data_IF_217937534704
#
_entry.id   IF_217937534704
#
_cell.length_a   1.000
_cell.length_b   1.000
_cell.length_c   1.000
_cell.angle_alpha   90.00
_cell.angle_beta   90.00
_cell.angle_gamma   90.00
#
_symmetry.space_group_name_H-M   'P 1'
#
loop_
_entity.id
_entity.type
_entity.pdbx_description
1 polymer ?
#
# COMPACT_ATOMS: atom_id res chain seq x y z
N UNK A 1 10.71 0.68 20.84
CA UNK A 1 10.62 1.53 19.50
C UNK A 1 11.37 -0.22 18.76
N UNK A 2 10.13 -0.98 18.14
CA UNK A 2 10.50 -2.27 17.64
C UNK A 2 10.84 -1.83 16.18
N UNK A 3 12.03 -2.19 16.13
CA UNK A 3 12.56 -1.47 14.97
C UNK A 3 12.41 -2.48 13.67
N UNK A 4 12.00 -1.91 13.04
CA UNK A 4 11.32 -2.75 11.56
C UNK A 4 12.84 -2.89 10.61
N UNK A 5 12.33 -4.32 10.20
CA UNK A 5 13.36 -5.04 9.40
C UNK A 5 13.21 -5.54 8.14
N UNK A 6 14.05 -5.57 7.00
CA UNK A 6 13.24 -5.53 5.32
C UNK A 6 12.82 -7.34 5.82
N UNK A 7 13.03 -7.96 6.37
CA UNK A 7 12.83 -9.74 6.84
C UNK A 7 11.46 -9.36 7.16
N UNK A 8 11.27 -8.53 8.89
CA UNK A 8 9.54 -8.31 8.73
C UNK A 8 8.89 -8.19 7.63
N UNK A 9 8.99 -6.62 6.40
CA UNK A 9 8.55 -6.40 5.73
C UNK A 9 7.62 -7.85 5.05
N UNK A 10 9.02 -7.85 4.29
CA UNK A 10 9.03 -9.60 3.72
C UNK A 10 7.87 -10.76 4.73
N UNK A 11 7.85 -10.80 5.68
CA UNK A 11 7.03 -11.67 6.34
C UNK A 11 5.60 -11.06 6.15
N UNK A 12 5.43 -10.07 5.87
CA UNK A 12 3.89 -9.36 5.85
C UNK A 12 3.42 -9.53 4.21
N UNK A 13 4.35 -8.89 3.72
CA UNK A 13 4.49 -9.33 2.21
C UNK A 13 5.13 -10.47 1.03
N UNK A 14 4.60 -11.97 1.29
CA UNK A 14 5.40 -12.45 0.77
C UNK A 14 5.30 -12.74 -0.85
N UNK A 15 4.41 -12.16 -1.10
CA UNK A 15 4.73 -12.10 -2.39
C UNK A 15 5.78 -11.23 -3.03
N UNK A 16 6.47 -10.18 -2.34
CA UNK A 16 7.26 -10.01 -2.75
C UNK A 16 8.84 -10.72 -3.29
N UNK A 17 8.63 -12.01 -3.02
CA UNK A 17 9.24 -13.07 -3.63
C UNK A 17 9.08 -13.73 -4.79
N UNK A 18 7.98 -13.05 -5.09
CA UNK A 18 7.65 -13.75 -6.57
C UNK A 18 8.07 -12.58 -7.97
N UNK A 19 8.56 -11.30 -7.49
CA UNK A 19 9.06 -10.62 -8.51
C UNK A 19 10.29 -11.09 -8.64
N UNK A 20 10.33 -10.91 -10.51
CA UNK A 20 11.37 -11.65 -10.96
C UNK A 20 12.99 -10.46 -10.68
N UNK A 21 12.32 -9.09 -10.59
CA UNK A 21 13.54 -8.57 -10.58
C UNK A 21 13.73 -8.33 -8.89
N UNK A 22 14.69 -8.98 -8.32
CA UNK A 22 14.80 -9.07 -6.63
C UNK A 22 15.33 -7.52 -6.05
N UNK A 23 15.81 -6.79 -6.98
CA UNK A 23 16.23 -5.62 -6.15
C UNK A 23 15.47 -4.39 -6.20
N UNK A 24 14.16 -4.87 -7.07
CA UNK A 24 12.91 -3.83 -6.32
C UNK A 24 12.03 -4.11 -5.59
N UNK A 25 12.30 -5.95 -5.35
CA UNK A 25 11.79 -6.51 -4.17
C UNK A 25 12.56 -5.87 -3.03
N UNK A 26 13.61 -5.66 -2.82
CA UNK A 26 14.63 -5.21 -2.07
C UNK A 26 14.33 -3.61 -1.94
N UNK A 27 14.06 -2.81 -2.73
CA UNK A 27 13.80 -1.25 -2.72
C UNK A 27 12.44 -1.47 -1.80
N UNK A 28 11.50 -2.18 -2.50
CA UNK A 28 10.20 -1.92 -2.03
C UNK A 28 9.98 -2.48 0.00
N UNK A 29 11.09 -3.43 0.08
CA UNK A 29 10.79 -3.76 1.25
C UNK A 29 12.00 -2.30 2.45
N UNK A 30 13.13 -2.00 1.92
CA UNK A 30 13.27 -0.74 2.48
C UNK A 30 12.52 0.64 2.41
N UNK A 31 11.72 0.88 1.38
CA UNK A 31 10.32 2.06 1.28
C UNK A 31 9.80 1.83 2.61
N UNK A 32 9.18 0.35 2.85
CA UNK A 32 9.03 0.53 4.10
C UNK A 32 9.29 0.49 5.72
N UNK A 33 10.80 0.05 5.45
CA UNK A 33 11.23 0.54 6.48
C UNK A 33 11.68 2.34 7.16
N UNK A 34 12.05 2.84 6.00
CA UNK A 34 12.19 3.76 6.12
C UNK A 34 10.92 5.05 6.27
N UNK A 35 9.41 4.24 5.67
CA UNK A 35 8.25 4.92 5.99
C UNK A 35 8.09 4.75 7.52
N UNK A 36 8.33 3.35 7.85
CA UNK A 36 8.06 3.07 9.29
C UNK A 36 9.03 3.91 10.16
N UNK A 37 10.33 4.19 10.19
CA UNK A 37 11.41 5.10 10.74
C UNK A 37 10.88 6.19 10.55
N UNK A 38 10.36 6.90 9.83
CA UNK A 38 9.69 8.16 9.52
C UNK A 38 8.31 8.64 10.37
N UNK A 39 7.82 7.83 10.50
CA UNK A 39 6.40 8.36 11.29
C UNK A 39 6.73 8.14 13.30
N UNK A 40 5.40 8.11 13.67
CA UNK A 40 4.94 7.76 14.97
C UNK A 40 4.80 6.69 15.39
N UNK A 41 4.78 5.77 14.59
CA UNK A 41 4.21 4.52 15.02
C UNK A 41 5.03 3.69 15.77
N UNK A 42 5.21 3.22 17.46
CA UNK A 42 5.74 2.85 17.94
C UNK A 42 5.81 0.72 17.23
N UNK A 43 4.27 0.33 16.96
CA UNK A 43 4.99 -1.11 16.59
C UNK A 43 3.86 -0.48 15.27
N UNK A 44 4.44 -1.56 13.91
CA UNK A 44 3.59 -1.66 12.48
C UNK A 44 2.12 -1.68 12.84
N UNK A 45 2.11 -3.08 13.56
CA UNK A 45 0.76 -3.63 13.72
C UNK A 45 -0.44 -2.69 14.25
N UNK A 46 -0.21 -1.40 14.77
CA UNK A 46 -0.63 -0.56 15.17
C UNK A 46 -1.14 0.78 14.33
N UNK A 47 -0.35 0.65 13.40
CA UNK A 47 -0.94 1.34 12.02
C UNK A 47 -1.91 1.00 11.63
N UNK A 48 -2.75 2.01 11.37
CA UNK A 48 -3.99 2.09 10.58
C UNK A 48 -4.20 2.08 8.90
N UNK A 49 -5.15 1.72 8.12
CA UNK A 49 -5.21 2.36 6.74
C UNK A 49 -6.33 3.39 7.16
N UNK A 50 -7.18 3.46 7.32
CA UNK A 50 -7.97 4.77 7.72
C UNK A 50 -8.63 5.06 8.70
N UNK A 51 -8.72 6.31 9.20
CA UNK A 51 -9.67 6.71 10.15
C UNK A 51 -11.07 6.42 10.51
N UNK A 52 -11.61 5.99 9.55
CA UNK A 52 -13.33 5.16 9.50
C UNK A 52 -13.30 4.11 9.28
N UNK A 53 -12.38 3.33 9.35
CA UNK A 53 -11.79 1.82 9.92
C UNK A 53 -11.19 1.87 10.90
N UNK A 54 -11.26 2.35 12.15
CA UNK A 54 -10.49 1.65 13.37
C UNK A 54 -10.39 0.36 13.47
N UNK A 55 -8.87 -0.40 13.92
CA UNK A 55 -9.22 -1.36 14.52
C UNK A 55 -8.26 -2.22 13.46
N UNK A 56 -8.29 -1.71 11.69
CA UNK A 56 -7.86 -2.12 11.03
C UNK A 56 -6.35 -1.65 10.47
N UNK A 57 -5.45 -2.97 10.74
CA UNK A 57 -4.27 -2.39 10.59
C UNK A 57 -3.89 -2.31 9.00
N UNK A 58 -2.56 -1.11 8.70
CA UNK A 58 -2.73 -0.93 7.35
C UNK A 58 -1.57 -1.96 7.05
N UNK A 59 -0.94 -2.97 7.63
CA UNK A 59 -0.06 -4.27 6.82
C UNK A 59 -1.71 -5.21 6.77
N UNK A 60 -2.64 -5.28 7.05
CA UNK A 60 -3.70 -6.09 6.76
C UNK A 60 -3.87 -5.89 5.77
N UNK A 61 -4.49 -4.57 5.83
CA UNK A 61 -5.33 -3.89 3.91
C UNK A 61 -4.08 -4.37 2.89
N UNK A 62 -3.25 -4.01 3.65
CA UNK A 62 -2.23 -4.49 1.82
C UNK A 62 -1.94 -5.87 1.48
N UNK A 63 -1.87 -6.33 2.44
CA UNK A 63 -2.20 -7.77 2.34
C UNK A 63 -3.20 -7.96 1.57
N UNK A 64 -3.72 -8.06 2.03
CA UNK A 64 -5.32 -8.26 1.23
C UNK A 64 -5.76 -7.86 0.11
N UNK A 65 -4.91 -6.42 -0.13
CA UNK A 65 -4.98 -5.93 -1.45
C UNK A 65 -4.43 -6.21 -2.33
N UNK A 66 -3.01 -6.73 -1.73
CA UNK A 66 -2.10 -7.37 -2.78
C UNK A 66 -2.20 -8.86 -3.42
N UNK A 67 -2.84 -9.95 -2.19
CA UNK A 67 -3.53 -11.05 -3.00
C UNK A 67 -4.96 -10.55 -3.46
N UNK A 68 -5.88 -9.77 -3.11
CA UNK A 68 -7.05 -9.84 -4.48
C UNK A 68 -6.81 -9.72 -5.73
N UNK A 69 -5.57 -8.22 -5.53
CA UNK A 69 -5.17 -7.78 -7.07
C UNK A 69 -4.43 -9.31 -7.93
N UNK A 70 -3.12 -9.94 -7.20
CA UNK A 70 -2.96 -10.88 -8.38
C UNK A 70 -3.82 -11.90 -8.48
N UNK A 71 -5.52 -12.30 -7.11
CA UNK A 71 -6.05 -12.84 -7.80
C UNK A 71 -7.11 -12.57 -9.34
N UNK A 72 -7.42 -11.29 -9.29
CA UNK A 72 -7.83 -11.19 -10.62
C UNK A 72 -7.04 -10.98 -11.67
N UNK A 73 -5.84 -10.74 -11.50
CA UNK A 73 -4.78 -10.62 -12.10
C UNK A 73 -4.90 -12.78 -12.97
N UNK A 74 -4.60 -13.19 -12.12
CA UNK A 74 -4.40 -14.46 -12.71
C UNK A 74 -5.51 -15.21 -13.26
N UNK A 75 -6.91 -14.60 -12.68
CA UNK A 75 -8.23 -15.05 -13.35
C UNK A 75 -8.41 -14.15 -14.54
N UNK A 76 -7.86 -13.23 -14.65
CA UNK A 76 -7.69 -12.24 -16.10
C UNK A 76 -6.77 -12.52 -17.09
N UNK A 77 -5.87 -13.40 -16.85
CA UNK A 77 -5.03 -14.07 -17.81
C UNK A 77 -5.45 -15.22 -18.14
N UNK A 78 -5.76 -16.11 -17.32
CA UNK A 78 -6.84 -17.43 -17.83
C UNK A 78 -7.52 -17.28 -18.27
N UNK A 79 -8.77 -16.21 -17.94
CA UNK A 79 -9.77 -16.31 -19.21
C UNK A 79 -9.49 -15.57 -20.86
N UNK A 80 -8.61 -14.64 -20.83
CA UNK A 80 -8.92 -13.67 -21.91
C UNK A 80 -7.42 -13.66 -22.24
N UNK A 81 -6.56 -14.51 -21.71
CA UNK A 81 -4.40 -14.36 -22.63
C UNK A 81 -4.08 -12.89 -22.55
N UNK A 82 -4.85 -12.05 -21.59
CA UNK A 82 -4.04 -10.66 -21.43
C UNK A 82 -2.61 -10.84 -20.90
N UNK A 83 -1.81 -10.07 -21.40
CA UNK A 83 -0.78 -9.66 -20.64
C UNK A 83 -0.57 -8.91 -19.78
N UNK A 84 -0.27 -9.16 -18.38
CA UNK A 84 -0.39 -8.24 -17.32
C UNK A 84 1.10 -8.27 -16.59
N UNK A 85 1.81 -7.14 -16.33
CA UNK A 85 3.44 -7.07 -16.20
C UNK A 85 2.85 -7.52 -14.07
N UNK A 86 3.21 -8.76 -13.84
CA UNK A 86 2.83 -9.02 -12.06
C UNK A 86 3.88 -8.62 -11.43
N UNK A 87 5.06 -7.83 -11.42
CA UNK A 87 6.23 -7.56 -10.85
C UNK A 87 6.03 -6.33 -10.47
N UNK A 88 5.28 -4.99 -11.70
CA UNK A 88 4.64 -4.00 -11.76
C UNK A 88 3.24 -4.15 -10.52
N UNK A 89 2.64 -4.92 -10.92
CA UNK A 89 1.41 -5.00 -9.93
C UNK A 89 1.64 -5.51 -8.54
N UNK A 90 2.54 -6.47 -8.35
CA UNK A 90 3.08 -6.69 -6.84
C UNK A 90 3.94 -5.54 -6.25
N UNK A 91 4.75 -4.76 -7.19
CA UNK A 91 5.52 -3.38 -6.44
C UNK A 91 3.95 -2.43 -5.77
N UNK A 92 2.92 -2.16 -6.79
CA UNK A 92 2.25 -0.80 -6.84
C UNK A 92 1.35 -1.16 -5.46
N UNK A 93 0.68 -2.21 -5.76
CA UNK A 93 0.23 -3.21 -4.37
C UNK A 93 0.83 -2.78 -3.30
N UNK A 94 1.98 -2.85 -3.08
CA UNK A 94 2.60 -3.64 -1.42
C UNK A 94 2.85 -2.03 -1.32
N UNK A 95 3.13 -1.03 -2.16
CA UNK A 95 3.76 0.44 -1.47
C UNK A 95 2.19 1.33 -1.68
N UNK A 96 1.23 1.03 -2.72
CA UNK A 96 -0.14 2.35 -2.77
C UNK A 96 -0.24 2.76 -1.77
N UNK A 97 -0.10 2.29 -0.39
CA UNK A 97 -0.37 2.79 0.92
C UNK A 97 0.38 3.15 2.00
N UNK A 98 1.66 2.65 1.44
CA UNK A 98 2.73 2.77 2.52
C UNK A 98 3.07 3.43 3.49
N UNK A 99 3.02 5.50 2.68
CA UNK A 99 2.93 6.56 3.60
C UNK A 99 1.61 6.86 4.36
N UNK A 100 0.48 5.83 4.12
CA UNK A 100 -0.03 6.26 5.64
C UNK A 100 0.58 6.19 6.70
N UNK A 101 1.70 5.54 6.62
CA UNK A 101 2.71 5.69 8.10
C UNK A 101 3.04 6.83 8.47
N UNK A 102 2.74 7.90 7.44
CA UNK A 102 3.81 8.98 7.79
C UNK A 102 1.78 9.89 7.69
N UNK A 103 1.38 9.64 6.85
CA UNK A 103 -0.09 10.37 6.69
C UNK A 103 -0.86 11.00 7.86
N UNK A 104 -1.02 9.56 8.98
CA UNK A 104 -1.36 9.42 10.08
C UNK A 104 -0.68 8.70 11.35
N UNK A 105 -1.32 9.20 12.70
CA UNK A 105 -0.51 8.81 13.43
C UNK A 105 -1.53 8.51 14.84
N UNK A 106 -1.28 8.01 15.99
CA UNK A 106 -2.10 7.39 16.62
C UNK A 106 -2.86 8.84 17.53
N UNK A 107 -4.13 8.45 17.73
CA UNK A 107 -5.43 9.37 17.95
C UNK A 107 -5.15 9.38 19.18
N UNK A 108 -6.08 10.19 20.25
CA UNK A 108 -5.55 10.11 21.67
C UNK A 108 -5.79 8.85 22.09
N UNK A 109 -4.47 9.21 23.66
CA UNK A 109 -4.12 7.88 24.11
C UNK A 109 -5.46 7.01 24.58
N UNK A 110 -5.31 5.70 24.30
CA UNK A 110 -6.34 4.49 24.87
C UNK A 110 -7.64 4.43 23.92
N UNK A 111 -7.57 5.32 22.96
CA UNK A 111 -9.44 5.54 21.92
C UNK A 111 -8.72 4.75 20.89
N UNK A 112 -8.11 3.93 20.79
CA UNK A 112 -7.54 2.62 19.10
C UNK A 112 -8.08 3.46 18.01
N UNK A 113 -7.72 4.81 17.99
CA UNK A 113 -8.10 5.77 16.54
C UNK A 113 -6.90 6.12 15.96
N UNK A 114 -7.20 6.56 15.06
CA UNK A 114 -6.33 6.97 14.12
C UNK A 114 -6.41 8.85 13.75
N UNK A 115 -6.00 9.47 13.53
CA UNK A 115 -5.95 10.96 13.04
C UNK A 115 -4.77 11.11 11.91
N UNK A 116 -4.92 12.53 11.20
CA UNK A 116 -3.91 13.07 10.44
C UNK A 116 -2.77 13.33 11.33
N UNK A 117 -1.54 13.09 10.64
CA UNK A 117 -0.37 13.86 11.20
C UNK A 117 -0.52 15.17 10.80
N UNK A 118 1.07 16.03 10.72
CA UNK A 118 1.40 16.79 10.58
C UNK A 118 1.54 17.38 9.54
N UNK A 119 2.01 16.40 8.78
CA UNK A 119 2.77 15.59 7.50
C UNK A 119 1.36 15.60 6.59
N UNK A 120 0.57 14.90 7.54
CA UNK A 120 -1.03 14.37 6.57
C UNK A 120 -1.78 15.01 6.41
N UNK A 121 -1.86 16.55 7.34
CA UNK A 121 -2.48 17.77 6.99
C UNK A 121 -1.82 18.59 5.48
N UNK A 122 -0.89 18.04 5.02
CA UNK A 122 -0.25 18.79 3.89
C UNK A 122 -0.06 18.05 2.51
N UNK A 123 0.14 16.73 2.96
CA UNK A 123 0.41 15.42 1.80
C UNK A 123 -1.13 14.47 2.18
N UNK A 124 -1.64 13.77 0.75
CA UNK A 124 -1.83 12.58 0.63
C UNK A 124 -0.74 11.56 1.12
N UNK A 125 -1.45 10.41 1.18
CA UNK A 125 -0.40 8.75 1.04
C UNK A 125 0.08 8.76 -0.46
N UNK A 126 -0.64 8.92 -1.18
CA UNK A 126 -0.65 8.29 -2.50
C UNK A 126 0.42 9.67 -3.19
N UNK A 127 0.68 10.82 -3.22
CA UNK A 127 1.40 11.23 -3.55
C UNK A 127 3.27 11.22 -2.86
N UNK A 128 3.25 10.78 -1.48
CA UNK A 128 3.96 10.89 -0.69
C UNK A 128 4.60 9.06 -0.88
N UNK A 129 3.53 8.32 -1.34
CA UNK A 129 4.38 6.96 -1.46
C UNK A 129 4.78 7.06 -3.02
N UNK A 130 4.20 7.85 -3.98
CA UNK A 130 4.72 7.91 -5.16
C UNK A 130 5.91 8.64 -5.00
N UNK A 131 6.49 9.69 -4.27
CA UNK A 131 7.61 10.07 -4.26
C UNK A 131 8.51 9.40 -3.68
N UNK A 132 8.49 8.27 -2.27
CA UNK A 132 9.41 7.04 -2.44
C UNK A 132 9.80 6.11 -3.08
N UNK A 133 9.13 5.87 -4.05
CA UNK A 133 9.11 4.90 -5.62
C UNK A 133 10.26 5.97 -6.79
N UNK A 134 10.03 7.08 -6.82
CA UNK A 134 10.83 7.45 -7.39
C UNK A 134 11.92 7.76 -6.58
N UNK A 135 12.48 8.04 -5.36
CA UNK A 135 13.68 8.19 -5.12
C UNK A 135 14.39 7.16 -4.55
N UNK A 136 13.82 6.11 -4.96
CA UNK A 136 14.30 4.84 -4.37
C UNK A 136 14.49 4.09 -6.23
N UNK A 137 14.19 4.44 -7.19
CA UNK A 137 14.33 4.53 -8.61
C UNK A 137 13.78 3.17 -9.22
N UNK A 138 12.28 3.16 -8.67
CA UNK A 138 11.46 1.98 -8.96
C UNK A 138 10.88 2.74 -10.35
N UNK A 139 10.54 1.58 -11.35
CA UNK A 139 9.72 2.15 -12.48
C UNK A 139 8.62 3.51 -12.42
N UNK A 140 8.81 4.14 -13.26
CA UNK A 140 7.66 4.99 -13.01
C UNK A 140 6.36 4.58 -13.74
N UNK A 141 5.89 3.20 -14.03
CA UNK A 141 4.48 2.22 -13.92
C UNK A 141 4.47 2.06 -12.63
N UNK A 142 4.89 1.53 -12.02
CA UNK A 142 4.66 1.45 -9.97
C UNK A 142 4.24 2.57 -10.01
N UNK A 143 5.58 4.27 -9.77
CA UNK A 143 4.84 5.49 -9.53
C UNK A 143 3.75 5.86 -9.80
N UNK A 144 3.16 5.90 -11.18
CA UNK A 144 1.87 6.08 -11.51
C UNK A 144 0.84 5.41 -10.65
N UNK A 145 0.80 4.15 -11.18
CA UNK A 145 -0.12 3.30 -10.27
C UNK A 145 0.01 3.92 -8.69
N UNK A 146 0.46 3.56 -8.46
CA UNK A 146 0.73 4.30 -6.91
C UNK A 146 0.35 5.69 -6.08
N UNK A 147 0.12 6.42 -7.54
CA UNK A 147 0.04 8.41 -7.06
C UNK A 147 -1.51 8.02 -7.73
N UNK A 148 -2.37 7.19 -8.14
CA UNK A 148 -3.55 7.43 -9.13
C UNK A 148 -4.50 6.38 -8.24
N UNK A 149 -3.98 5.56 -7.28
CA UNK A 149 -4.88 3.82 -7.14
C UNK A 149 -5.97 4.41 -6.22
N UNK A 150 -6.15 5.44 -5.43
CA UNK A 150 -7.17 5.86 -4.84
C UNK A 150 -8.23 6.40 -5.30
N UNK A 151 -9.11 6.84 -5.36
CA UNK A 151 -10.83 7.51 -5.36
C UNK A 151 -10.54 8.77 -4.47
N UNK A 152 -9.10 9.32 -4.02
CA UNK A 152 -8.87 10.75 -3.50
C UNK A 152 -8.25 11.23 -5.07
N UNK A 153 -7.19 10.62 -6.04
CA UNK A 153 -6.62 11.08 -7.28
C UNK A 153 -8.13 11.05 -8.17
N UNK A 154 -7.63 12.56 -8.85
CA UNK A 154 -8.74 12.32 -10.13
C UNK A 154 -8.15 11.79 -11.09
N UNK A 155 -7.34 10.61 -11.31
CA UNK A 155 -6.72 10.40 -12.20
C UNK A 155 -6.46 8.57 -12.07
N UNK A 156 -7.59 7.99 -13.06
CA UNK A 156 -7.54 6.53 -12.78
C UNK A 156 -6.83 5.96 -14.17
N UNK A 157 -5.71 5.15 -13.62
CA UNK A 157 -5.35 4.15 -13.96
C UNK A 157 -5.64 3.45 -15.69
N UNK A 158 -5.14 3.51 -16.41
CA UNK A 158 -5.93 3.12 -17.36
C UNK A 158 -5.23 1.81 -18.42
N UNK A 159 -3.79 1.63 -17.31
CA UNK A 159 -3.46 -0.44 -17.52
C UNK A 159 -4.14 -0.99 -17.03
N UNK A 160 -4.24 -2.22 -17.34
CA UNK A 160 -4.89 -3.34 -16.88
C UNK A 160 -4.40 -3.36 -15.10
N UNK A 161 -3.20 -3.11 -14.78
CA UNK A 161 -2.61 -3.53 -13.56
C UNK A 161 -3.25 -2.22 -12.90
N UNK A 162 -2.97 -1.32 -13.11
CA UNK A 162 -3.98 0.07 -12.73
C UNK A 162 -5.44 -0.13 -12.16
N UNK A 163 -6.05 -0.57 -12.89
CA UNK A 163 -7.73 -0.91 -12.79
C UNK A 163 -7.74 -2.46 -11.67
N UNK A 164 -6.64 -3.30 -12.13
CA UNK A 164 -6.68 -4.32 -10.78
C UNK A 164 -6.47 -3.90 -9.72
N UNK A 165 -5.61 -3.01 -9.11
CA UNK A 165 -5.04 -2.48 -8.22
C UNK A 165 -6.26 -1.61 -7.91
N UNK A 166 -6.85 -0.83 -8.75
CA UNK A 166 -8.04 0.05 -7.82
C UNK A 166 -8.63 -0.49 -7.38
N UNK A 167 -9.71 -1.48 -8.14
CA UNK A 167 -10.74 -1.81 -7.62
C UNK A 167 -10.59 -3.33 -6.29
N UNK A 168 -9.13 -3.50 -6.88
CA UNK A 168 -9.21 -4.39 -5.21
C UNK A 168 -8.68 -3.72 -4.16
N UNK A 169 -7.88 -2.57 -4.29
CA UNK A 169 -8.14 -1.27 -3.07
C UNK A 169 -9.23 -1.41 -2.29
N UNK A 170 -10.30 -0.17 -3.53
CA UNK A 170 -11.65 0.22 -3.28
C UNK A 170 -12.77 -1.10 -2.60
N UNK A 171 -12.53 -1.96 -2.93
CA UNK A 171 -13.20 -3.35 -2.22
C UNK A 171 -12.86 -3.77 -1.08
N UNK A 172 -11.40 -3.70 -0.78
CA UNK A 172 -11.22 -3.75 0.44
C UNK A 172 -11.75 -3.12 1.45
N UNK A 173 -11.07 -1.90 1.32
CA UNK A 173 -11.78 -0.34 1.73
C UNK A 173 -12.80 -0.36 2.06
N UNK A 174 -13.89 -0.27 1.16
CA UNK A 174 -15.45 -0.38 1.11
C UNK A 174 -15.92 -1.43 2.48
N UNK A 175 -15.31 -2.35 1.96
CA UNK A 175 -15.71 -3.84 2.75
C UNK A 175 -15.31 -3.44 4.19
N UNK A 176 -14.55 -2.33 4.61
CA UNK A 176 -14.50 -2.11 6.53
C UNK A 176 -14.63 -1.06 6.64
N UNK A 177 -15.16 -0.04 5.63
CA UNK A 177 -16.28 1.16 5.76
C UNK A 177 -17.24 0.47 6.20
N UNK A 178 -18.35 -0.62 5.32
CA UNK A 178 -19.62 -1.09 5.77
C UNK A 178 -19.72 -1.62 7.07
N UNK A 179 -18.57 -2.20 7.44
CA UNK A 179 -18.62 -3.21 8.56
C UNK A 179 -18.64 -1.99 9.70
N UNK A 180 -17.90 -0.45 9.51
CA UNK A 180 -17.96 -0.23 10.41
C UNK A 180 -19.13 0.83 11.07
N UNK A 181 -20.42 0.98 10.08
CA UNK A 181 -20.78 1.67 10.21
C UNK A 181 -20.83 2.64 9.49
#
# INVERSE_FOLDING_TARGET
MTKMTEEMVRSYFPQLSEIKNQEYAKKAAEIWVEAFENSSWENIADAQFATRAPGVALVKHTESVTANALMIARNTVEKYGYEIDTDILILAAVLHDVCKLEEMEMGDQGSGTSRKSSLGKIYQHGFLSGYYTQKYGLPNEVTGLVVAHSGQSKVIPRSIEGMILYYADMMDADIHFVQAG
#
